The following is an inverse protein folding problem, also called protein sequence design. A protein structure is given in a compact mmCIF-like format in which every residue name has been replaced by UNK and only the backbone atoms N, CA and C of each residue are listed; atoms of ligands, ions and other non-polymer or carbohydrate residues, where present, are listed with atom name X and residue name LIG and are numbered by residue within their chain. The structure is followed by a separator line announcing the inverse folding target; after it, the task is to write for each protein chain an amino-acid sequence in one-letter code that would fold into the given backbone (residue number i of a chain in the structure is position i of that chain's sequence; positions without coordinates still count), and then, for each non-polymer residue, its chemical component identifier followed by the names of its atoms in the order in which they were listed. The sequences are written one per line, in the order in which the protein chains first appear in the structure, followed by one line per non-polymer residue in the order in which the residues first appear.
data_IF_466889021267
#
_entry.id   IF_466889021267
#
_cell.length_a   1.000
_cell.length_b   1.000
_cell.length_c   1.000
_cell.angle_alpha   90.00
_cell.angle_beta   90.00
_cell.angle_gamma   90.00
#
_symmetry.space_group_name_H-M   'P 1'
#
loop_
_entity.id
_entity.type
_entity.pdbx_description
1 polymer ?
#
# COMPACT_ATOMS: atom_id res chain seq x y z
N UNK A 1 -24.69 -0.06 -12.56
CA UNK A 1 -23.82 -0.16 -12.88
C UNK A 1 -23.18 0.65 -12.20
N UNK A 2 -22.20 0.89 -11.01
CA UNK A 2 -21.43 1.89 -10.29
C UNK A 2 -19.93 1.94 -10.51
N UNK A 3 -18.92 2.35 -11.54
CA UNK A 3 -17.48 1.92 -11.23
C UNK A 3 -16.63 3.43 -10.80
N UNK A 4 -15.78 3.30 -9.82
CA UNK A 4 -14.57 4.75 -10.03
C UNK A 4 -13.93 5.02 -10.99
N UNK A 5 -14.40 6.31 -10.95
CA UNK A 5 -14.01 6.95 -11.78
C UNK A 5 -12.53 7.70 -11.71
N UNK A 6 -11.51 7.02 -10.97
CA UNK A 6 -10.05 7.00 -11.24
C UNK A 6 -9.22 7.95 -11.45
N UNK A 7 -10.04 9.47 -11.04
CA UNK A 7 -9.12 10.71 -11.40
C UNK A 7 -8.07 11.00 -10.71
N UNK A 8 -7.86 10.34 -9.28
CA UNK A 8 -6.58 9.85 -8.71
C UNK A 8 -5.03 9.53 -9.35
N UNK A 9 -5.83 8.87 -10.30
CA UNK A 9 -4.83 8.10 -10.83
C UNK A 9 -3.58 9.03 -11.59
N UNK A 10 -2.25 8.93 -11.62
CA UNK A 10 -1.47 9.95 -12.16
C UNK A 10 -0.76 8.96 -13.34
N UNK A 11 -0.98 7.86 -13.13
CA UNK A 11 0.64 6.88 -14.52
C UNK A 11 -0.34 5.60 -14.66
N UNK A 12 -0.58 4.96 -15.93
CA UNK A 12 -1.07 3.70 -16.16
C UNK A 12 0.08 2.70 -16.07
N UNK A 13 1.45 2.79 -15.90
CA UNK A 13 2.55 2.05 -16.27
C UNK A 13 2.80 2.06 -14.68
N UNK A 14 3.30 0.64 -14.39
CA UNK A 14 4.01 0.42 -12.78
C UNK A 14 5.82 0.65 -13.20
N UNK A 15 6.10 0.96 -11.87
CA UNK A 15 7.73 0.87 -12.02
C UNK A 15 8.13 -0.32 -12.30
N UNK A 16 8.66 -1.18 -13.54
CA UNK A 16 9.53 -2.29 -14.28
C UNK A 16 10.24 -3.42 -12.31
N UNK A 17 11.01 -2.26 -11.87
CA UNK A 17 11.64 -2.95 -11.07
C UNK A 17 11.05 -3.56 -9.88
N UNK A 18 9.48 -3.08 -9.44
CA UNK A 18 8.97 -3.28 -8.16
C UNK A 18 7.99 -3.96 -8.37
N UNK A 19 8.16 -4.89 -9.40
CA UNK A 19 6.89 -5.32 -10.15
C UNK A 19 7.81 -7.08 -10.33
N UNK A 20 6.62 -7.91 -9.73
CA UNK A 20 6.80 -9.63 -9.90
C UNK A 20 5.60 -10.29 -10.36
N UNK A 21 5.68 -11.34 -10.70
CA UNK A 21 4.87 -12.53 -11.37
C UNK A 21 4.04 -12.72 -10.13
N UNK A 22 2.42 -12.40 -9.67
CA UNK A 22 1.88 -13.69 -8.95
C UNK A 22 1.64 -14.77 -9.43
N UNK A 23 1.61 -16.01 -8.77
CA UNK A 23 1.73 -17.67 -9.19
C UNK A 23 0.14 -17.06 -8.44
N UNK A 24 -1.43 -17.70 -8.95
CA UNK A 24 -2.57 -17.92 -8.57
C UNK A 24 -2.43 -19.10 -8.11
N UNK A 25 -2.80 -19.70 -6.62
CA UNK A 25 -3.47 -21.01 -6.59
C UNK A 25 -4.72 -21.45 -6.60
N UNK A 26 -5.57 -20.99 -7.23
CA UNK A 26 -7.18 -21.05 -7.22
C UNK A 26 -7.41 -21.99 -5.57
N UNK A 27 -7.01 -21.38 -5.20
CA UNK A 27 -7.98 -22.31 -3.74
C UNK A 27 -7.25 -23.15 -3.20
N UNK A 28 -6.31 -23.88 -3.75
CA UNK A 28 -5.53 -24.64 -3.45
C UNK A 28 -4.50 -24.77 -2.88
N UNK A 29 -3.63 -25.72 -1.97
CA UNK A 29 -2.92 -25.44 -1.34
C UNK A 29 -1.81 -27.10 -1.84
N UNK A 30 -1.16 -26.54 -1.16
CA UNK A 30 0.49 -27.18 -1.94
C UNK A 30 0.42 -29.09 -1.88
N UNK A 31 -0.22 -29.35 -1.36
CA UNK A 31 -1.17 -30.97 -1.50
C UNK A 31 -1.84 -30.82 -3.34
N UNK A 32 -2.01 -29.75 -3.76
CA UNK A 32 -3.12 -29.59 -4.27
C UNK A 32 -4.84 -29.58 -4.04
N UNK A 33 -4.99 -30.10 -2.94
CA UNK A 33 -6.18 -30.03 -2.14
C UNK A 33 -7.21 -28.23 -2.43
N UNK A 34 -8.62 -28.64 -2.61
CA UNK A 34 -9.47 -27.45 -2.57
C UNK A 34 -9.15 -26.99 -0.60
N UNK A 35 -8.69 -25.65 -0.60
CA UNK A 35 -9.12 -25.26 1.05
C UNK A 35 -10.06 -24.66 1.19
N UNK A 36 -9.76 -23.22 -0.11
CA UNK A 36 -10.65 -22.28 -0.05
C UNK A 36 -11.62 -22.12 -1.60
N UNK A 37 -12.89 -22.13 -1.02
CA UNK A 37 -13.80 -22.36 -2.25
C UNK A 37 -13.81 -20.86 -2.79
N UNK A 38 -14.74 -20.92 -3.88
CA UNK A 38 -14.80 -19.58 -4.57
C UNK A 38 -13.64 -18.61 -4.99
N UNK A 39 -12.25 -19.45 -5.05
CA UNK A 39 -11.45 -18.75 -5.59
C UNK A 39 -10.89 -19.50 -6.70
N UNK A 40 -11.04 -18.96 -7.51
CA UNK A 40 -10.09 -19.45 -9.08
C UNK A 40 -10.53 -18.47 -10.63
N UNK A 41 -9.84 -18.33 -11.46
CA UNK A 41 -10.22 -17.50 -12.94
C UNK A 41 -9.57 -16.42 -12.21
N UNK A 42 -10.33 -14.90 -13.23
CA UNK A 42 -10.09 -13.85 -13.04
C UNK A 42 -8.05 -13.42 -13.94
N UNK A 43 -8.22 -12.30 -14.53
CA UNK A 43 -7.45 -11.41 -14.66
C UNK A 43 -5.95 -11.97 -14.25
N UNK A 44 -4.85 -12.54 -15.15
CA UNK A 44 -3.32 -12.06 -14.73
C UNK A 44 -3.13 -10.94 -13.95
N UNK A 45 -2.35 -10.82 -13.03
CA UNK A 45 -1.73 -10.10 -12.36
C UNK A 45 -0.92 -10.21 -11.70
N UNK A 46 -0.13 -8.88 -12.25
CA UNK A 46 1.65 -8.63 -11.09
C UNK A 46 1.38 -8.15 -9.79
N UNK A 47 2.44 -8.55 -9.02
CA UNK A 47 2.81 -8.01 -7.46
C UNK A 47 3.51 -6.90 -7.59
N UNK A 48 2.78 -6.04 -6.90
CA UNK A 48 3.95 -4.74 -6.58
C UNK A 48 4.20 -4.91 -5.31
N UNK A 49 5.62 -5.06 -4.97
CA UNK A 49 6.15 -4.44 -3.44
C UNK A 49 6.33 -3.27 -3.57
N UNK A 50 5.68 -3.20 -2.24
CA UNK A 50 5.39 -2.47 -1.12
C UNK A 50 6.21 -2.69 0.12
N UNK A 51 6.98 -0.89 0.36
CA UNK A 51 7.67 -1.14 1.66
C UNK A 51 6.42 -0.90 2.73
N UNK A 52 5.97 -1.95 3.74
CA UNK A 52 4.93 -1.60 4.82
C UNK A 52 6.19 -1.84 5.60
N UNK A 53 6.82 -1.50 6.22
CA UNK A 53 7.77 -0.81 7.19
C UNK A 53 8.20 0.34 7.46
N UNK A 54 8.42 1.06 6.59
CA UNK A 54 8.84 1.98 6.01
C UNK A 54 10.31 2.65 6.79
N UNK A 55 11.58 1.70 6.72
CA UNK A 55 12.61 1.37 7.15
C UNK A 55 13.39 2.19 6.86
N UNK A 56 13.29 3.26 5.95
CA UNK A 56 14.39 4.67 6.09
C UNK A 56 13.59 5.41 6.24
N UNK A 57 14.48 5.69 7.51
CA UNK A 57 14.47 7.16 8.34
C UNK A 57 15.61 8.44 7.47
N UNK A 58 15.21 9.46 8.35
CA UNK A 58 15.93 10.66 7.87
C UNK A 58 15.85 11.47 5.92
N UNK A 59 15.97 10.30 5.18
CA UNK A 59 15.92 10.70 3.94
C UNK A 59 14.48 10.89 3.33
N UNK A 60 14.39 12.11 3.35
CA UNK A 60 13.02 12.43 2.50
C UNK A 60 13.18 11.71 1.15
N UNK A 61 11.60 11.64 0.96
CA UNK A 61 11.57 11.05 -1.09
C UNK A 61 10.09 12.34 -1.89
N UNK A 62 10.29 12.53 -2.60
CA UNK A 62 8.87 12.95 -3.10
C UNK A 62 8.10 12.04 -3.63
N UNK A 63 6.76 12.20 -3.73
CA UNK A 63 6.00 11.62 -4.20
C UNK A 63 6.11 11.55 -5.50
N UNK A 64 6.00 10.96 -6.70
CA UNK A 64 6.21 10.94 -8.06
C UNK A 64 4.96 10.75 -8.59
N UNK A 65 4.05 10.05 -7.72
CA UNK A 65 2.70 9.08 -9.05
C UNK A 65 2.19 8.13 -8.15
N UNK A 66 0.60 8.32 -8.52
CA UNK A 66 -0.20 7.65 -7.48
C UNK A 66 -0.79 6.53 -8.47
N UNK A 67 -1.19 5.21 -8.36
CA UNK A 67 -1.36 4.54 -8.95
C UNK A 67 -2.43 2.84 -8.73
N UNK A 68 -3.06 3.06 -8.98
CA UNK A 68 -3.78 1.83 -9.25
C UNK A 68 -3.01 0.14 -9.02
N UNK A 69 -3.72 -0.35 -7.85
CA UNK A 69 -3.24 -1.62 -7.74
C UNK A 69 -4.11 -2.79 -7.85
N UNK A 70 -4.03 -3.95 -8.75
CA UNK A 70 -5.32 -4.92 -8.90
C UNK A 70 -5.28 -5.82 -7.38
N UNK A 71 -4.04 -5.68 -7.22
CA UNK A 71 -3.51 -6.69 -5.56
C UNK A 71 -4.53 -6.47 -4.79
N UNK A 72 -4.89 -5.13 -4.33
CA UNK A 72 -5.54 -4.57 -3.36
C UNK A 72 -6.89 -3.17 -3.41
N UNK A 73 -7.30 -3.04 -2.42
CA UNK A 73 -8.46 -2.22 -2.63
C UNK A 73 -7.87 -0.41 -2.94
N UNK A 74 -6.44 -0.26 -1.93
CA UNK A 74 -6.07 0.96 -1.87
C UNK A 74 -5.51 1.41 -2.52
N UNK A 75 -5.32 2.92 -3.16
CA UNK A 75 -4.19 3.57 -3.71
C UNK A 75 -2.86 3.08 -3.57
N UNK A 76 -1.90 2.97 -4.22
CA UNK A 76 -0.41 2.77 -3.83
C UNK A 76 0.70 4.31 -4.85
N UNK A 77 1.40 4.74 -3.91
CA UNK A 77 2.05 5.40 -4.53
C UNK A 77 3.33 5.79 -4.16
N UNK A 78 3.98 5.85 -5.60
CA UNK A 78 5.56 5.94 -5.85
C UNK A 78 6.43 6.97 -5.45
N UNK A 79 7.30 6.69 -4.22
CA UNK A 79 8.07 6.95 -3.82
C UNK A 79 9.38 7.62 -4.65
N UNK A 80 10.06 8.88 -5.02
CA UNK A 80 11.49 8.82 -5.02
C UNK A 80 12.22 9.48 -4.19
N UNK A 81 13.05 8.77 -3.56
CA UNK A 81 14.13 9.39 -2.31
C UNK A 81 14.96 9.65 -2.84
N UNK A 82 15.96 10.84 -2.36
CA UNK A 82 16.78 11.83 -2.66
C UNK A 82 17.98 10.31 -3.06
N UNK A 83 18.26 9.51 -2.38
CA UNK A 83 19.32 8.48 -2.81
C UNK A 83 19.59 8.18 -4.00
N UNK A 84 18.04 8.26 -4.83
CA UNK A 84 17.92 7.64 -6.01
C UNK A 84 16.96 6.32 -5.97
N UNK A 85 17.03 5.42 -4.99
CA UNK A 85 15.95 4.43 -4.56
C UNK A 85 14.39 4.65 -5.08
N UNK A 86 13.69 3.60 -5.46
CA UNK A 86 12.20 3.76 -5.63
C UNK A 86 11.41 2.68 -4.87
N UNK A 87 10.58 3.47 -4.10
CA UNK A 87 9.52 2.10 -2.98
C UNK A 87 7.86 2.72 -3.26
N UNK A 88 7.29 1.72 -3.18
CA UNK A 88 5.89 1.89 -3.04
C UNK A 88 5.77 2.16 -1.87
N UNK A 89 4.68 2.67 -1.56
CA UNK A 89 4.02 2.94 -0.27
C UNK A 89 2.23 2.92 -0.22
N UNK A 90 1.30 2.44 0.32
CA UNK A 90 -0.01 2.44 0.44
C UNK A 90 -0.17 4.11 1.06
N UNK A 91 -0.79 4.56 -0.37
CA UNK A 91 -1.61 6.34 -0.05
C UNK A 91 -2.28 6.17 0.94
N UNK A 92 -1.64 7.28 1.29
CA UNK A 92 -2.68 7.69 2.70
C UNK A 92 -3.62 8.95 2.33
N UNK A 93 -4.52 9.28 2.91
CA UNK A 93 -5.78 9.87 1.89
C UNK A 93 -5.33 11.29 2.24
N UNK A 94 -6.19 12.11 1.47
CA UNK A 94 -5.05 13.48 0.84
C UNK A 94 -3.46 13.90 0.51
N UNK A 95 -3.01 12.59 0.43
CA UNK A 95 -1.60 12.66 -0.53
C UNK A 95 -1.39 13.11 -2.08
N UNK A 96 -0.91 14.08 -2.24
CA UNK A 96 -1.12 14.95 -3.38
C UNK A 96 0.65 14.36 -4.29
N UNK A 97 0.38 14.17 -5.65
CA UNK A 97 1.84 14.54 -6.30
C UNK A 97 2.38 15.29 -6.00
N UNK A 98 3.83 15.05 -6.33
CA UNK A 98 4.49 16.34 -5.99
C UNK A 98 4.32 17.18 -4.44
N UNK A 99 3.46 16.93 -3.16
CA UNK A 99 3.67 16.75 -2.48
C UNK A 99 5.16 17.11 -1.56
N UNK A 100 5.01 17.58 -0.94
CA UNK A 100 6.66 17.77 0.12
C UNK A 100 7.07 16.59 0.79
N UNK A 101 8.05 16.46 0.66
CA UNK A 101 9.07 15.53 1.17
C UNK A 101 8.44 14.46 2.33
N UNK A 102 8.39 13.27 2.02
CA UNK A 102 7.55 12.18 2.93
C UNK A 102 9.18 11.76 3.66
N UNK A 103 8.85 12.40 4.89
CA UNK A 103 9.65 11.83 5.79
C UNK A 103 9.22 11.05 6.88
N UNK A 104 9.85 9.90 7.11
CA UNK A 104 9.46 9.07 8.27
C UNK A 104 10.28 9.72 9.66
N UNK A 105 8.83 10.16 10.61
CA UNK A 105 9.20 11.06 11.54
C UNK A 105 9.00 10.23 12.80
N UNK A 106 9.98 9.97 13.69
CA UNK A 106 10.37 8.97 14.78
C UNK A 106 8.96 9.54 15.45
N UNK A 107 7.72 8.70 15.98
CA UNK A 107 6.58 8.90 16.35
C UNK A 107 7.28 9.07 18.15
N UNK A 108 7.68 11.01 18.11
CA UNK A 108 7.86 11.17 19.56
C UNK A 108 6.32 11.26 20.20
N UNK A 109 6.33 10.33 21.02
CA UNK A 109 5.02 10.62 22.57
C UNK A 109 5.57 11.47 23.35
N UNK A 110 5.76 12.48 22.72
CA UNK A 110 5.80 13.80 23.64
C UNK A 110 4.26 13.19 25.28
N UNK A 111 4.87 12.53 26.01
CA UNK A 111 4.41 12.56 27.67
C UNK A 111 2.92 11.83 27.48
N UNK A 112 3.17 9.79 27.65
CA UNK A 112 2.53 9.05 28.24
C UNK A 112 3.68 7.75 28.33
N UNK A 113 3.89 7.32 29.90
CA UNK A 113 4.83 6.16 29.94
C UNK A 113 4.02 4.97 29.36
N UNK A 114 4.23 4.18 28.52
CA UNK A 114 2.74 2.97 27.48
C UNK A 114 2.91 2.03 28.92
N UNK A 115 1.49 1.85 28.49
CA UNK A 115 0.84 0.40 29.15
C UNK A 115 0.35 -0.33 27.93
N UNK A 116 0.73 -1.54 28.32
CA UNK A 116 0.59 -2.61 26.96
C UNK A 116 -0.84 -2.63 27.03
N UNK A 117 -1.40 -2.80 25.76
CA UNK A 117 -2.83 -3.47 25.21
C UNK A 117 -3.93 -3.60 26.17
N UNK A 118 -4.48 -2.19 25.71
CA UNK A 118 -6.07 -3.28 26.53
C UNK A 118 -7.31 -1.90 25.99
N UNK A 119 -7.74 -2.29 25.09
CA UNK A 119 -9.42 -1.69 24.45
C UNK A 119 -9.83 -0.43 23.89
N UNK A 120 -9.86 -0.45 22.66
CA UNK A 120 -10.55 0.91 22.57
C UNK A 120 -12.23 0.65 23.03
N UNK A 121 -12.48 2.16 23.63
CA UNK A 121 -13.97 2.18 23.95
C UNK A 121 -14.71 2.47 22.35
N UNK A 122 -16.07 1.76 22.46
CA UNK A 122 -16.62 1.33 21.29
C UNK A 122 -17.52 2.50 21.34
N UNK A 123 -17.34 4.05 20.82
CA UNK A 123 -18.02 4.90 20.63
C UNK A 123 -17.80 5.92 19.59
N UNK A 124 -17.09 5.70 18.79
CA UNK A 124 -16.72 6.68 17.91
C UNK A 124 -17.10 6.39 15.83
N UNK A 125 -18.59 5.78 15.88
CA UNK A 125 -18.88 5.41 14.61
C UNK A 125 -20.40 5.77 14.92
N UNK A 126 -21.01 7.04 14.49
CA UNK A 126 -22.12 8.09 14.26
C UNK A 126 -22.19 9.56 14.74
N UNK A 127 -21.95 10.05 13.65
CA UNK A 127 -22.35 11.60 13.92
C UNK A 127 -22.06 12.08 12.54
#
# INVERSE_FOLDING_TARGET
MTISTFDEITTDKPEKSLTVGLKKRGGRNNQGRLTVRHQGGGSKRKYRIIDFRKQKEGIPAKVSSIEYDPNRSARIALLKYYDGEKRYILCPENLKVGGCNYIRKRCGYKGRKYKIIKRYPYWYLNS
#
